data_IF_636229523345
#
_entry.id   IF_636229523345
#
_cell.length_a   1.000
_cell.length_b   1.000
_cell.length_c   1.000
_cell.angle_alpha   90.00
_cell.angle_beta   90.00
_cell.angle_gamma   90.00
#
_symmetry.space_group_name_H-M   'P 1'
#
loop_
_entity.id
_entity.type
_entity.pdbx_description
1 polymer ?
#
# COMPACT_ATOMS: atom_id res chain seq x y z
N UNK A 1 2.16 -11.38 8.76
CA UNK A 1 2.33 -10.18 9.21
C UNK A 1 1.30 -8.90 8.77
N UNK A 2 0.88 -8.37 9.90
CA UNK A 2 -0.37 -7.43 9.41
C UNK A 2 -0.05 -6.33 9.48
N UNK A 3 -0.20 -5.06 8.81
CA UNK A 3 0.44 -3.70 9.10
C UNK A 3 -0.98 -3.02 8.98
N UNK A 4 -1.07 -2.11 9.98
CA UNK A 4 -1.73 -0.76 9.65
C UNK A 4 -1.26 0.29 8.61
N UNK A 5 -2.21 0.60 7.88
CA UNK A 5 -1.66 1.71 6.86
C UNK A 5 -2.44 2.86 6.49
N UNK A 6 -1.64 4.37 6.39
CA UNK A 6 -2.71 5.31 6.48
C UNK A 6 -2.59 6.20 5.01
N UNK A 7 -3.39 6.18 4.57
CA UNK A 7 -3.28 7.08 3.16
C UNK A 7 -3.93 8.22 3.48
N UNK A 8 -3.16 9.25 3.29
CA UNK A 8 -3.70 10.31 3.75
C UNK A 8 -3.89 11.23 2.42
N UNK A 9 -4.67 12.08 2.05
CA UNK A 9 -5.02 12.93 1.19
C UNK A 9 -5.15 12.13 0.02
N UNK A 10 -5.70 10.86 0.00
CA UNK A 10 -5.64 10.56 -1.70
C UNK A 10 -6.72 11.06 -2.41
N UNK A 11 -7.20 11.93 -3.70
CA UNK A 11 -7.82 11.43 -4.41
C UNK A 11 -8.31 10.52 -5.04
N UNK A 12 -9.33 10.05 -4.95
CA UNK A 12 -9.87 8.89 -5.17
C UNK A 12 -10.94 9.79 -6.67
N UNK A 13 -11.31 10.62 -7.03
CA UNK A 13 -12.34 11.74 -8.12
C UNK A 13 -11.56 12.92 -7.94
N UNK A 14 -11.60 13.29 -9.12
CA UNK A 14 -11.17 14.52 -9.33
C UNK A 14 -12.09 15.33 -8.16
N UNK A 15 -10.97 16.32 -7.19
CA UNK A 15 -11.62 17.17 -6.33
C UNK A 15 -11.79 16.62 -5.50
N UNK A 16 -12.01 15.43 -4.73
CA UNK A 16 -12.45 14.79 -3.61
C UNK A 16 -11.01 14.54 -2.85
N UNK A 17 -10.65 14.32 -2.05
CA UNK A 17 -9.63 13.75 -1.36
C UNK A 17 -10.51 13.37 0.04
N UNK A 18 -9.61 12.24 0.36
CA UNK A 18 -10.38 10.91 1.16
C UNK A 18 -9.04 10.91 2.28
N UNK A 19 -8.82 10.44 3.35
CA UNK A 19 -8.41 9.85 4.31
C UNK A 19 -8.24 8.27 3.89
N UNK A 20 -7.87 6.93 3.45
CA UNK A 20 -8.30 5.69 3.71
C UNK A 20 -7.13 5.16 4.83
N UNK A 21 -8.37 4.38 5.79
CA UNK A 21 -6.95 2.99 6.58
C UNK A 21 -7.27 2.00 6.49
N UNK A 22 -6.45 1.27 6.10
CA UNK A 22 -5.89 0.04 5.52
C UNK A 22 -4.93 -1.02 6.14
N UNK A 23 -6.06 -2.00 6.51
CA UNK A 23 -4.77 -3.53 7.35
C UNK A 23 -4.74 -4.10 5.52
N UNK A 24 -2.82 -4.02 6.12
CA UNK A 24 -2.48 -4.77 4.99
C UNK A 24 -1.46 -6.37 5.61
N UNK A 25 -1.85 -7.53 4.84
CA UNK A 25 -1.27 -8.61 5.01
C UNK A 25 0.11 -8.59 4.19
N UNK A 26 1.21 -8.86 4.38
CA UNK A 26 2.40 -8.54 3.90
C UNK A 26 2.92 -10.15 4.44
N UNK A 27 4.05 -10.69 3.69
CA UNK A 27 5.38 -11.25 3.96
C UNK A 27 6.65 -10.72 3.35
N UNK A 28 7.41 -10.88 4.52
CA UNK A 28 8.75 -11.02 4.05
C UNK A 28 9.35 -12.05 2.90
N UNK A 29 9.41 -12.04 2.28
CA UNK A 29 10.60 -13.01 1.58
C UNK A 29 12.02 -12.70 1.30
N UNK A 30 12.89 -13.88 1.55
CA UNK A 30 14.18 -13.57 1.63
C UNK A 30 14.81 -14.07 0.31
N UNK A 31 15.24 -12.77 -0.53
CA UNK A 31 15.43 -13.14 -1.52
C UNK A 31 17.28 -13.76 -2.09
N UNK A 32 17.66 -14.62 -2.70
CA UNK A 32 19.20 -14.65 -3.28
C UNK A 32 19.31 -14.51 -4.64
N UNK A 33 20.47 -14.46 -4.95
CA UNK A 33 20.62 -14.69 -6.53
C UNK A 33 22.19 -14.97 -6.59
N UNK A 34 22.95 -15.73 -6.94
CA UNK A 34 23.94 -15.98 -7.01
C UNK A 34 24.46 -16.21 -8.68
N UNK A 35 25.67 -15.07 -8.99
CA UNK A 35 26.36 -15.00 -10.30
C UNK A 35 28.02 -15.09 -10.22
N UNK A 36 28.39 -15.58 -11.36
CA UNK A 36 29.76 -16.10 -11.71
C UNK A 36 30.54 -14.69 -11.94
N UNK A 37 31.29 -14.05 -11.67
CA UNK A 37 32.16 -13.11 -11.73
C UNK A 37 33.84 -13.39 -11.71
N UNK A 38 34.02 -13.77 -13.20
CA UNK A 38 35.73 -14.21 -13.23
C UNK A 38 35.93 -15.29 -12.51
N UNK A 39 36.83 -15.64 -11.72
CA UNK A 39 37.42 -16.11 -11.19
C UNK A 39 36.33 -16.23 -9.70
N UNK A 40 35.54 -16.18 -8.86
CA UNK A 40 34.67 -16.23 -8.15
C UNK A 40 32.74 -15.81 -8.39
N UNK A 41 32.02 -16.56 -7.47
CA UNK A 41 31.06 -16.32 -6.97
C UNK A 41 30.86 -15.31 -6.31
N UNK A 42 29.70 -14.29 -6.84
CA UNK A 42 29.08 -13.28 -5.89
C UNK A 42 27.46 -13.53 -5.13
N UNK A 43 27.08 -13.81 -4.55
CA UNK A 43 25.80 -13.97 -3.69
C UNK A 43 25.55 -12.42 -3.31
N UNK A 44 24.07 -12.48 -4.00
CA UNK A 44 23.42 -11.19 -3.00
C UNK A 44 22.17 -11.75 -2.88
N UNK A 45 21.82 -11.18 -1.48
CA UNK A 45 21.18 -11.50 -0.29
C UNK A 45 20.02 -9.65 -0.29
N UNK A 46 18.62 -10.10 -0.45
CA UNK A 46 17.86 -9.14 -0.29
C UNK A 46 16.51 -9.68 0.43
N UNK A 47 15.48 -8.49 0.67
CA UNK A 47 14.33 -8.95 1.21
C UNK A 47 13.14 -8.11 0.38
N UNK A 48 12.06 -8.83 -0.08
CA UNK A 48 11.31 -8.27 -0.73
C UNK A 48 10.26 -8.74 0.21
N UNK A 49 8.70 -7.31 -0.07
CA UNK A 49 7.42 -7.42 0.13
C UNK A 49 6.88 -8.16 -0.44
N UNK A 50 6.08 -9.08 -0.30
CA UNK A 50 4.63 -9.75 -0.95
C UNK A 50 3.93 -8.81 -0.46
N UNK A 51 2.79 -9.06 -0.51
CA UNK A 51 1.14 -8.29 -0.06
C UNK A 51 0.61 -9.23 -0.48
N UNK A 52 -0.01 -9.71 0.13
CA UNK A 52 -1.41 -11.10 0.34
C UNK A 52 -2.65 -10.74 0.19
N UNK A 53 -2.74 -9.03 0.52
CA UNK A 53 -4.21 -8.69 0.91
C UNK A 53 -4.47 -7.41 1.47
N UNK A 54 -5.03 -6.91 0.76
CA UNK A 54 -5.13 -5.50 1.35
C UNK A 54 -7.05 -5.02 1.81
N UNK A 55 -7.15 -4.72 3.63
CA UNK A 55 -8.34 -4.66 3.63
C UNK A 55 -8.53 -3.18 3.82
N UNK A 56 -9.64 -2.77 3.11
CA UNK A 56 -10.10 -1.23 3.59
C UNK A 56 -11.32 -1.33 4.72
N UNK A 57 -10.31 -0.86 5.81
CA UNK A 57 -11.12 -0.34 7.16
C UNK A 57 -11.65 0.52 7.06
N UNK A 58 -11.63 1.91 6.48
CA UNK A 58 -12.23 3.08 6.70
C UNK A 58 -11.80 3.67 6.08
N UNK A 59 -13.08 4.90 5.16
CA UNK A 59 -12.24 5.70 4.37
C UNK A 59 -13.23 7.28 5.10
N UNK A 60 -12.48 8.16 5.17
CA UNK A 60 -12.91 9.73 5.88
C UNK A 60 -12.87 10.25 4.49
N UNK A 61 -13.88 11.42 4.06
CA UNK A 61 -14.04 12.11 3.04
C UNK A 61 -14.36 13.28 3.54
N UNK A 62 -13.09 14.09 3.13
CA UNK A 62 -13.08 15.86 3.83
C UNK A 62 -13.67 16.58 3.11
N UNK A 63 -14.82 17.25 3.25
CA UNK A 63 -15.97 18.17 3.04
C UNK A 63 -15.01 19.53 2.93
N UNK A 64 -13.90 19.80 3.98
CA UNK A 64 -13.54 20.68 3.94
C UNK A 64 -12.44 20.55 5.09
N UNK A 65 -11.43 21.45 5.44
CA UNK A 65 -10.25 21.55 6.09
C UNK A 65 -10.60 20.49 7.72
N UNK A 66 -11.81 20.79 8.01
CA UNK A 66 -12.35 20.70 9.33
C UNK A 66 -13.84 19.48 9.49
N UNK A 67 -14.01 19.33 8.61
CA UNK A 67 -14.94 18.39 8.38
C UNK A 67 -14.98 17.23 7.91
N UNK A 68 -14.92 16.06 8.17
CA UNK A 68 -14.64 14.69 7.38
C UNK A 68 -15.68 13.96 8.05
N UNK A 69 -16.31 12.91 6.78
CA UNK A 69 -17.24 12.38 6.73
C UNK A 69 -17.16 11.28 6.35
N UNK A 70 -17.62 9.49 7.61
CA UNK A 70 -17.02 8.44 7.17
C UNK A 70 -17.68 8.25 6.32
N UNK A 71 -17.46 7.26 4.85
CA UNK A 71 -17.76 6.53 3.88
C UNK A 71 -17.94 5.16 3.64
N UNK A 72 -18.97 4.60 3.91
CA UNK A 72 -19.03 3.07 3.86
C UNK A 72 -17.85 2.47 2.78
N UNK A 73 -17.31 1.40 3.12
CA UNK A 73 -16.39 0.50 2.49
C UNK A 73 -17.24 0.19 1.00
N UNK A 74 -18.02 0.01 1.04
CA UNK A 74 -19.53 -0.92 0.08
C UNK A 74 -19.83 0.39 -0.53
N UNK A 75 -19.39 1.44 -0.69
CA UNK A 75 -20.29 2.66 -1.73
C UNK A 75 -18.90 2.77 -2.52
N UNK A 76 -17.60 2.02 -2.59
CA UNK A 76 -16.21 2.11 -2.97
C UNK A 76 -16.58 1.53 -4.04
N UNK A 77 -16.43 1.71 -5.61
CA UNK A 77 -16.43 0.57 -6.66
C UNK A 77 -14.77 0.09 -6.91
N UNK A 78 -14.97 -0.53 -7.87
CA UNK A 78 -13.49 -1.19 -8.43
C UNK A 78 -12.42 -0.41 -8.97
N UNK A 79 -12.43 0.83 -9.35
CA UNK A 79 -11.36 1.63 -9.68
C UNK A 79 -11.25 2.32 -8.10
N UNK A 80 -11.94 2.57 -7.67
CA UNK A 80 -11.70 3.13 -6.05
C UNK A 80 -11.13 2.30 -5.26
N UNK A 81 -11.42 1.06 -5.53
CA UNK A 81 -10.06 -0.25 -4.91
C UNK A 81 -8.95 -0.26 -5.34
N UNK A 82 -9.10 -0.23 -6.58
CA UNK A 82 -7.74 -0.59 -7.13
C UNK A 82 -6.94 0.64 -7.24
N UNK A 83 -7.46 1.50 -7.06
CA UNK A 83 -6.15 2.90 -7.13
C UNK A 83 -5.69 2.63 -5.53
N UNK A 84 -6.43 2.38 -4.46
CA UNK A 84 -6.05 2.53 -3.21
C UNK A 84 -4.90 1.21 -3.09
N UNK A 85 -5.48 0.00 -3.74
CA UNK A 85 -4.63 -1.11 -3.81
C UNK A 85 -3.47 -0.33 -4.19
N UNK A 86 -2.64 0.08 -5.39
CA UNK A 86 -1.59 0.76 -5.82
C UNK A 86 -0.86 1.59 -5.09
N UNK A 87 -1.88 2.48 -4.24
CA UNK A 87 -1.14 3.65 -3.50
C UNK A 87 -0.70 2.45 -2.36
N UNK A 88 -1.30 1.91 -1.69
CA UNK A 88 -0.87 1.12 -0.64
C UNK A 88 0.73 0.08 -1.17
N UNK A 89 0.73 0.02 -2.06
CA UNK A 89 1.85 -0.66 -3.01
C UNK A 89 2.89 0.13 -3.04
N UNK A 90 2.90 1.35 -3.23
CA UNK A 90 4.02 2.68 -3.39
C UNK A 90 4.02 2.78 -2.24
N UNK A 91 3.32 3.18 -0.88
CA UNK A 91 3.54 3.66 0.03
C UNK A 91 4.54 2.25 1.31
N UNK A 92 4.26 1.35 0.75
CA UNK A 92 5.12 -0.10 0.90
C UNK A 92 6.35 -0.18 0.82
N UNK A 93 6.66 -0.09 -0.47
CA UNK A 93 7.69 0.01 -1.24
C UNK A 93 8.34 1.38 -0.76
N UNK A 94 7.84 2.61 -0.28
CA UNK A 94 8.66 4.11 -0.15
C UNK A 94 9.29 3.70 1.15
N UNK A 95 8.67 2.71 2.18
CA UNK A 95 8.90 2.83 3.00
C UNK A 95 10.21 1.90 3.76
N UNK A 96 10.56 0.88 2.97
CA UNK A 96 11.48 -0.38 2.51
C UNK A 96 12.55 0.22 2.04
N UNK A 97 12.62 1.46 1.50
CA UNK A 97 14.06 1.94 1.08
C UNK A 97 14.22 2.80 1.79
#
# INVERSE_FOLDING_TARGET
>A
MIEEITLEEVELRPGKFCDVFLQVNLELVDCECTSHCGDGMVTERWQEVEIHDVHVQSVIYWTDSDTGVEISVAALDEQDLKRIDELAAQKIESSLT
#
